data_IF_148532352486
#
_entry.id   IF_148532352486
#
_cell.length_a   1.000
_cell.length_b   1.000
_cell.length_c   1.000
_cell.angle_alpha   90.00
_cell.angle_beta   90.00
_cell.angle_gamma   90.00
#
_symmetry.space_group_name_H-M   'P 1'
#
loop_
_entity.id
_entity.type
_entity.pdbx_description
1 polymer ?
#
# COMPACT_ATOMS: atom_id res chain seq x y z
N UNK A 1 9.50 -8.49 3.35
CA UNK A 1 7.99 -7.82 3.35
C UNK A 1 7.76 -6.37 3.28
N UNK A 2 6.62 -6.80 2.17
CA UNK A 2 6.15 -5.37 1.86
C UNK A 2 6.32 -4.08 2.64
N UNK A 3 5.71 -4.17 3.66
CA UNK A 3 5.65 -3.33 4.87
C UNK A 3 7.07 -2.42 5.10
N UNK A 4 8.04 -3.44 5.64
CA UNK A 4 9.18 -3.75 6.51
C UNK A 4 9.97 -2.88 5.15
N UNK A 5 9.56 -2.94 3.62
CA UNK A 5 10.37 -2.13 2.72
C UNK A 5 10.36 -1.07 2.62
N UNK A 6 8.87 -0.71 2.63
CA UNK A 6 8.09 0.58 2.45
C UNK A 6 8.68 1.63 3.94
N UNK A 7 9.11 1.26 5.15
CA UNK A 7 9.75 2.30 5.74
C UNK A 7 11.09 2.23 5.72
N UNK A 8 12.01 0.89 5.38
CA UNK A 8 13.37 1.18 5.35
C UNK A 8 13.59 2.19 4.56
N UNK A 9 13.04 2.17 3.17
CA UNK A 9 13.23 2.92 1.94
C UNK A 9 12.24 4.31 2.10
N UNK A 10 11.69 4.89 2.90
CA UNK A 10 10.69 5.75 3.00
C UNK A 10 10.15 6.30 1.73
N UNK A 11 9.25 5.36 0.86
CA UNK A 11 9.12 5.41 -0.44
C UNK A 11 7.49 6.24 -0.01
N UNK A 12 7.59 7.11 -0.31
CA UNK A 12 6.15 8.21 -0.59
C UNK A 12 5.49 7.35 -1.44
N UNK A 13 4.13 7.16 -1.33
CA UNK A 13 2.79 6.44 -2.44
C UNK A 13 1.83 7.47 -2.68
N UNK A 14 1.33 7.52 -3.57
CA UNK A 14 0.50 8.71 -4.79
C UNK A 14 0.02 8.49 -3.39
N UNK A 15 -0.93 9.39 -3.23
CA UNK A 15 -2.27 9.84 -2.37
C UNK A 15 -3.45 9.05 -3.15
N UNK A 16 -4.05 7.58 -2.55
CA UNK A 16 -5.74 7.33 -3.22
C UNK A 16 -6.48 8.07 -2.39
N UNK A 17 -7.65 8.47 -3.04
CA UNK A 17 -8.80 9.16 -2.60
C UNK A 17 -9.66 8.20 -2.12
N UNK A 18 -9.76 6.97 -3.51
CA UNK A 18 -10.35 6.04 -3.30
C UNK A 18 -9.83 4.67 -2.40
N UNK A 19 -10.74 4.50 -0.95
CA UNK A 19 -10.02 3.85 0.08
C UNK A 19 -10.61 2.24 -0.45
N UNK A 20 -8.99 1.64 -1.36
CA UNK A 20 -9.48 0.49 -2.16
C UNK A 20 -9.55 -0.79 -1.18
N UNK A 21 -10.59 -1.22 -1.25
CA UNK A 21 -10.70 -2.53 -1.12
C UNK A 21 -9.68 -3.92 -0.87
N UNK A 22 -8.99 -3.82 -0.15
CA UNK A 22 -7.60 -4.97 -0.27
C UNK A 22 -8.29 -6.58 -0.21
N UNK A 23 -8.20 -6.88 -1.08
CA UNK A 23 -8.08 -8.63 -0.97
C UNK A 23 -6.55 -9.13 -1.82
N UNK A 24 -6.98 -10.73 -1.69
CA UNK A 24 -5.30 -11.39 -2.28
C UNK A 24 -4.77 -11.34 -3.55
N UNK A 25 -5.84 -10.83 -4.25
CA UNK A 25 -6.02 -11.25 -6.06
C UNK A 25 -4.94 -9.57 -6.54
N UNK A 26 -5.88 -8.58 -5.52
CA UNK A 26 -6.02 -7.00 -5.93
C UNK A 26 -4.92 -6.28 -5.04
N UNK A 27 -4.44 -6.72 -4.02
CA UNK A 27 -3.43 -6.24 -2.77
C UNK A 27 -2.04 -5.47 -3.50
N UNK A 28 -1.45 -5.68 -4.77
CA UNK A 28 -0.65 -5.01 -5.05
C UNK A 28 -0.85 -3.52 -6.16
N UNK A 29 -2.39 -3.62 -6.08
CA UNK A 29 -2.92 -2.44 -7.14
C UNK A 29 -2.85 -1.18 -7.02
N UNK A 30 -3.07 -1.01 -5.52
CA UNK A 30 -2.54 0.26 -4.95
C UNK A 30 -1.81 0.33 -3.71
N UNK A 31 -0.63 0.36 -4.00
CA UNK A 31 0.57 0.43 -2.93
C UNK A 31 0.29 1.74 -1.92
N UNK A 32 -0.41 2.76 -1.78
CA UNK A 32 -0.58 3.90 -0.89
C UNK A 32 -1.77 2.63 0.18
N UNK A 33 -2.91 2.35 -0.11
CA UNK A 33 -4.25 1.87 0.49
C UNK A 33 -3.31 0.66 1.27
N UNK A 34 -3.10 -0.46 0.27
CA UNK A 34 -2.46 -1.31 1.05
C UNK A 34 -1.30 -1.36 2.43
N UNK A 35 -0.46 -0.12 2.20
CA UNK A 35 0.22 0.37 2.89
C UNK A 35 -0.32 0.59 4.61
N UNK A 36 -1.47 1.71 4.02
CA UNK A 36 -2.33 2.32 5.23
C UNK A 36 -3.11 1.13 6.02
N UNK A 37 -3.37 -0.02 5.19
CA UNK A 37 -4.06 -0.84 6.17
C UNK A 37 -3.58 -1.95 6.65
N UNK A 38 -2.04 -1.81 6.63
CA UNK A 38 -1.01 -2.72 6.87
C UNK A 38 -0.79 -1.97 8.42
#
# INVERSE_FOLDING_TARGET
GFFRRTMSTQVQYETCQMNCVIQKSNRNRCQFCRFHKC
#
